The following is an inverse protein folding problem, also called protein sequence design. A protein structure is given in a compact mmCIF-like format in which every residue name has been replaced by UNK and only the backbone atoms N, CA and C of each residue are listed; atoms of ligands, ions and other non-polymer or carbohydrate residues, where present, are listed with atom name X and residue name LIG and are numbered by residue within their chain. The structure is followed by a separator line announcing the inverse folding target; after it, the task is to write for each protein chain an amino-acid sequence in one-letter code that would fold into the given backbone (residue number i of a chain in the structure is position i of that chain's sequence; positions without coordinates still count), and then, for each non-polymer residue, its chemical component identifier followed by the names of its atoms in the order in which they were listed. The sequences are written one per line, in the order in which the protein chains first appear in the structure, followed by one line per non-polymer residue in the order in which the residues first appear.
data_IF_020345731199
#
_entry.id   IF_020345731199
#
_cell.length_a   1.000
_cell.length_b   1.000
_cell.length_c   1.000
_cell.angle_alpha   90.00
_cell.angle_beta   90.00
_cell.angle_gamma   90.00
#
_symmetry.space_group_name_H-M   'P 1'
#
loop_
_entity.id
_entity.type
_entity.pdbx_description
1 polymer ?
#
# COMPACT_ATOMS: atom_id res chain seq x y z
N UNK A 1 57.35 31.54 -5.92
CA UNK A 1 56.41 30.71 -6.37
C UNK A 1 55.71 30.54 -5.56
N UNK A 2 54.13 30.98 -5.65
CA UNK A 2 53.20 30.95 -4.66
C UNK A 2 52.06 29.38 -5.40
N UNK A 3 52.28 28.36 -4.53
CA UNK A 3 51.01 27.48 -5.13
C UNK A 3 49.77 27.72 -4.49
N UNK A 4 48.74 28.12 -5.13
CA UNK A 4 47.25 28.39 -4.95
C UNK A 4 46.76 27.03 -4.59
N UNK A 5 45.14 26.72 -3.69
CA UNK A 5 44.93 25.76 -3.57
C UNK A 5 44.01 25.32 -4.41
N UNK A 6 44.33 23.78 -4.50
CA UNK A 6 43.24 23.14 -5.04
C UNK A 6 42.06 22.98 -4.68
N UNK A 7 41.34 23.79 -5.33
CA UNK A 7 39.51 23.42 -5.59
C UNK A 7 39.23 21.92 -5.68
N UNK A 8 39.05 20.70 -5.01
CA UNK A 8 38.43 19.72 -5.33
C UNK A 8 36.84 20.30 -5.01
N UNK A 9 35.96 19.70 -6.31
CA UNK A 9 34.50 19.67 -6.45
C UNK A 9 33.72 18.63 -5.54
N UNK A 10 33.92 18.90 -4.07
CA UNK A 10 32.70 18.33 -3.40
C UNK A 10 31.70 18.10 -3.32
N UNK A 11 31.05 19.02 -5.17
CA UNK A 11 29.00 18.73 -5.08
C UNK A 11 29.28 17.71 -5.56
N UNK A 12 29.98 16.33 -6.63
CA UNK A 12 29.79 15.19 -7.49
C UNK A 12 30.12 14.64 -6.04
N UNK A 13 30.36 14.26 -5.08
CA UNK A 13 30.15 13.26 -3.81
C UNK A 13 28.82 12.93 -3.41
N UNK A 14 28.23 14.26 -3.22
CA UNK A 14 27.03 14.37 -2.49
C UNK A 14 25.80 13.76 -3.43
N UNK A 15 25.96 14.13 -4.98
CA UNK A 15 24.74 14.13 -5.85
C UNK A 15 24.76 12.68 -5.84
N UNK A 16 26.01 11.50 -6.03
CA UNK A 16 25.58 10.02 -6.06
C UNK A 16 25.14 9.60 -4.73
N UNK A 17 25.44 10.30 -3.95
CA UNK A 17 24.93 9.04 -2.37
C UNK A 17 23.60 9.70 -2.26
N UNK A 18 22.91 10.86 -2.65
CA UNK A 18 21.50 11.25 -2.56
C UNK A 18 20.75 10.28 -3.56
N UNK A 19 21.24 10.24 -5.07
CA UNK A 19 20.66 9.10 -5.61
C UNK A 19 20.53 7.43 -5.18
N UNK A 20 21.37 7.28 -4.79
CA UNK A 20 21.86 6.01 -4.16
C UNK A 20 20.50 5.60 -3.14
N UNK A 21 20.46 6.57 -1.95
CA UNK A 21 19.00 6.45 -1.26
C UNK A 21 18.13 6.50 -1.87
N UNK A 22 17.51 7.46 -2.64
CA UNK A 22 16.68 7.46 -2.62
C UNK A 22 16.31 6.22 -4.04
N UNK A 23 16.90 5.95 -4.12
CA UNK A 23 17.09 4.35 -4.95
C UNK A 23 16.57 3.05 -4.33
N UNK A 24 17.28 3.34 -3.18
CA UNK A 24 16.72 2.22 -2.36
C UNK A 24 15.36 2.05 -1.51
N UNK A 25 14.60 3.38 -1.24
CA UNK A 25 14.01 4.03 -1.00
C UNK A 25 12.92 3.74 -1.84
N UNK A 26 12.82 3.88 -2.97
CA UNK A 26 11.78 3.51 -3.94
C UNK A 26 11.54 2.12 -4.49
N UNK A 27 12.96 1.17 -4.13
CA UNK A 27 11.95 -0.30 -4.16
C UNK A 27 11.27 -0.42 -2.82
N UNK A 28 12.13 -0.09 -2.04
CA UNK A 28 11.33 -0.75 -0.70
C UNK A 28 9.80 -0.71 -0.52
N UNK A 29 9.89 0.35 -0.73
CA UNK A 29 8.46 1.43 -1.52
C UNK A 29 7.38 0.86 -2.43
N UNK A 30 8.18 0.76 -3.26
CA UNK A 30 7.46 -0.57 -4.41
C UNK A 30 7.15 -2.08 -4.40
N UNK A 31 7.79 -2.18 -3.36
CA UNK A 31 8.03 -3.62 -2.81
C UNK A 31 6.56 -3.95 -2.03
N UNK A 32 6.58 -2.50 -1.02
CA UNK A 32 5.57 -2.70 0.15
C UNK A 32 4.27 -1.96 0.00
N UNK A 33 3.92 -1.42 -1.18
CA UNK A 33 2.66 -0.94 -1.76
C UNK A 33 2.46 -1.74 -2.84
N UNK A 34 3.21 -2.11 -3.58
CA UNK A 34 2.90 -3.43 -4.37
C UNK A 34 1.96 -4.32 -3.31
N UNK A 35 2.82 -4.93 -2.76
CA UNK A 35 2.71 -6.33 -1.54
C UNK A 35 1.25 -6.18 -0.63
N UNK A 36 1.06 -4.60 -0.43
CA UNK A 36 -0.48 -4.69 0.27
C UNK A 36 -1.28 -4.42 -0.83
N UNK A 37 -1.16 -3.27 -1.53
CA UNK A 37 -2.47 -3.02 -2.79
C UNK A 37 -2.67 -4.36 -3.87
N UNK A 38 -1.69 -5.24 -4.00
CA UNK A 38 -1.99 -6.37 -4.61
C UNK A 38 -2.87 -6.65 -5.90
N UNK A 39 -2.74 -6.22 -6.99
CA UNK A 39 -3.53 -5.96 -8.04
C UNK A 39 -4.39 -7.77 -8.13
N UNK A 40 -3.43 -8.70 -7.53
CA UNK A 40 -3.72 -9.87 -7.91
C UNK A 40 -4.96 -10.34 -7.22
N UNK A 41 -4.56 -9.95 -5.85
CA UNK A 41 -5.33 -10.62 -5.16
C UNK A 41 -6.81 -9.91 -4.84
N UNK A 42 -6.71 -8.44 -5.35
CA UNK A 42 -8.23 -7.07 -5.37
C UNK A 42 -8.91 -7.81 -6.74
N UNK A 43 -8.28 -8.18 -7.88
CA UNK A 43 -8.88 -8.71 -9.47
C UNK A 43 -10.18 -9.71 -8.85
N UNK A 44 -9.89 -10.46 -8.29
CA UNK A 44 -10.92 -11.43 -7.95
C UNK A 44 -12.23 -10.89 -7.35
N UNK A 45 -11.67 -10.02 -6.70
CA UNK A 45 -12.81 -9.28 -5.54
C UNK A 45 -13.64 -8.57 -6.42
N UNK A 46 -12.59 -7.28 -7.09
CA UNK A 46 -13.84 -6.44 -7.71
C UNK A 46 -14.38 -7.58 -9.12
N UNK A 47 -13.65 -8.36 -9.46
CA UNK A 47 -14.71 -9.21 -10.67
C UNK A 47 -15.94 -9.61 -9.86
N UNK A 48 -15.79 -9.97 -8.69
CA UNK A 48 -17.19 -10.63 -7.71
C UNK A 48 -18.30 -9.15 -7.63
N UNK A 49 -17.65 -8.11 -7.26
CA UNK A 49 -18.56 -7.19 -6.73
C UNK A 49 -18.87 -6.47 -8.12
N UNK A 50 -18.10 -6.45 -8.90
CA UNK A 50 -18.69 -6.13 -10.45
C UNK A 50 -19.63 -6.96 -11.55
N UNK A 51 -19.55 -8.20 -10.70
CA UNK A 51 -20.33 -9.21 -12.09
C UNK A 51 -21.75 -8.92 -12.41
N UNK A 52 -22.60 -8.35 -12.15
CA UNK A 52 -23.79 -7.56 -12.89
C UNK A 52 -23.37 -6.52 -13.47
N UNK A 53 -22.36 -5.84 -13.27
CA UNK A 53 -21.80 -4.81 -14.45
C UNK A 53 -21.91 -5.37 -15.73
N UNK A 54 -22.21 -4.53 -16.91
CA UNK A 54 -22.29 -4.34 -18.00
C UNK A 54 -20.16 -3.82 -18.61
N UNK A 55 -19.61 -4.14 -19.39
CA UNK A 55 -18.28 -3.85 -19.80
C UNK A 55 -17.57 -2.77 -19.31
N UNK A 56 -18.67 -1.83 -19.86
CA UNK A 56 -18.10 -0.79 -20.02
C UNK A 56 -18.74 0.45 -18.60
N UNK A 57 -20.03 -0.03 -17.60
CA UNK A 57 -19.72 -0.04 -16.42
C UNK A 57 -18.50 -0.41 -15.18
N UNK A 58 -18.45 -1.35 -15.71
CA UNK A 58 -17.09 -2.20 -14.87
C UNK A 58 -15.46 -1.13 -15.48
N UNK A 59 -15.49 -0.85 -16.04
CA UNK A 59 -14.46 -0.05 -16.70
C UNK A 59 -14.13 1.46 -16.01
N UNK A 60 -15.87 1.90 -16.25
CA UNK A 60 -16.03 3.18 -15.09
C UNK A 60 -15.91 2.59 -13.85
N UNK A 61 -16.18 1.93 -12.93
CA UNK A 61 -15.96 1.45 -12.09
C UNK A 61 -14.30 1.30 -11.47
N UNK A 62 -13.90 0.54 -12.13
CA UNK A 62 -11.99 0.61 -11.98
C UNK A 62 -11.73 1.98 -12.22
N UNK A 63 -11.20 3.09 -13.23
CA UNK A 63 -11.49 3.87 -13.34
C UNK A 63 -11.77 5.11 -11.89
N UNK A 64 -13.38 4.96 -11.52
CA UNK A 64 -13.62 5.23 -10.15
C UNK A 64 -12.42 5.23 -9.23
N UNK A 65 -12.95 3.68 -9.32
CA UNK A 65 -12.28 3.23 -7.98
C UNK A 65 -10.34 3.46 -7.89
N UNK A 66 -9.38 3.16 -9.26
CA UNK A 66 -8.38 3.67 -8.62
C UNK A 66 -8.10 5.34 -8.52
N UNK A 67 -8.80 6.17 -9.05
CA UNK A 67 -9.48 7.78 -8.80
C UNK A 67 -9.50 8.07 -7.20
N UNK A 68 -10.63 7.49 -6.72
CA UNK A 68 -10.75 7.57 -5.27
C UNK A 68 -9.35 7.22 -4.48
N UNK A 69 -8.87 5.63 -4.51
CA UNK A 69 -7.74 5.26 -3.86
C UNK A 69 -6.27 6.66 -4.48
N UNK A 70 -6.07 6.91 -5.47
CA UNK A 70 -5.78 8.01 -5.48
C UNK A 70 -5.31 9.24 -4.46
N UNK A 71 -6.74 9.70 -4.63
CA UNK A 71 -7.28 10.71 -4.19
C UNK A 71 -6.60 10.73 -2.49
N UNK A 72 -7.40 9.31 -1.96
CA UNK A 72 -7.22 8.78 -0.05
C UNK A 72 -5.72 8.43 -0.07
N UNK A 73 -4.96 7.84 -0.87
CA UNK A 73 -3.38 7.63 -0.84
C UNK A 73 -2.67 8.99 -0.56
N UNK A 74 -2.82 10.14 -1.72
CA UNK A 74 -2.64 11.17 -1.74
C UNK A 74 -2.67 12.21 -0.29
N UNK A 75 -4.17 11.98 0.00
CA UNK A 75 -4.09 12.65 1.47
C UNK A 75 -3.14 12.06 2.44
N UNK A 76 -3.09 10.50 2.65
CA UNK A 76 -2.68 9.99 3.63
C UNK A 76 -0.61 10.23 3.65
N UNK A 77 -0.77 10.15 2.10
CA UNK A 77 0.90 10.83 1.84
C UNK A 77 1.20 12.07 2.56
N UNK A 78 0.11 13.05 2.12
CA UNK A 78 0.66 14.48 2.65
C UNK A 78 0.17 14.61 4.46
N UNK A 79 -0.85 14.36 4.81
CA UNK A 79 -1.08 14.96 5.76
C UNK A 79 -1.22 13.13 7.16
N UNK A 80 -1.09 12.36 6.38
CA UNK A 80 -0.90 11.12 7.35
C UNK A 80 0.16 11.43 9.09
N UNK A 81 1.14 11.88 8.66
CA UNK A 81 1.91 12.31 10.00
C UNK A 81 1.26 13.60 10.92
N UNK A 82 0.79 14.23 9.85
CA UNK A 82 0.03 15.63 11.03
C UNK A 82 -0.83 15.15 11.51
N UNK A 83 -1.95 14.22 10.94
CA UNK A 83 -3.29 13.60 11.50
C UNK A 83 -2.52 12.74 12.87
N UNK A 84 -1.58 11.95 13.02
CA UNK A 84 -0.94 11.08 14.16
C UNK A 84 -0.88 12.10 15.21
N UNK A 85 0.30 13.62 14.79
CA UNK A 85 0.64 14.20 15.71
C UNK A 85 -0.37 14.91 16.51
N UNK A 86 -1.54 15.48 15.82
CA UNK A 86 -2.85 15.97 15.96
C UNK A 86 -3.46 15.16 17.75
N UNK A 87 -3.25 13.74 16.78
CA UNK A 87 -3.83 12.42 18.01
C UNK A 87 -3.01 12.07 19.30
N UNK A 88 -1.76 12.54 19.25
CA UNK A 88 -0.60 12.92 20.01
C UNK A 88 -0.04 11.09 20.02
N UNK A 89 0.23 10.66 18.78
CA UNK A 89 0.67 9.38 18.28
C UNK A 89 1.56 9.38 17.95
N UNK A 90 2.92 8.52 18.14
CA UNK A 90 3.94 8.56 18.07
C UNK A 90 4.12 7.49 16.62
N UNK A 91 5.09 7.91 15.46
CA UNK A 91 5.24 7.40 14.36
C UNK A 91 5.39 6.05 14.76
N UNK A 92 6.13 5.90 15.75
CA UNK A 92 6.48 4.37 15.98
C UNK A 92 5.64 3.54 16.87
N UNK A 93 4.73 3.71 17.43
CA UNK A 93 3.56 3.53 18.09
C UNK A 93 2.78 3.01 17.06
N UNK A 94 2.18 3.88 15.86
CA UNK A 94 1.65 3.84 14.81
C UNK A 94 2.54 2.31 13.91
N UNK A 95 3.65 2.55 13.82
CA UNK A 95 4.16 1.41 12.89
C UNK A 95 3.90 0.25 13.78
N UNK A 96 4.25 -0.21 14.92
CA UNK A 96 3.56 -1.18 15.63
C UNK A 96 2.43 -1.69 15.60
N UNK A 97 1.26 -0.64 15.72
CA UNK A 97 0.20 -1.12 15.64
C UNK A 97 -0.66 -1.45 13.93
N UNK A 98 0.23 -0.75 13.36
CA UNK A 98 0.03 -1.23 11.21
C UNK A 98 0.97 -2.46 11.12
N UNK A 99 2.41 -2.86 11.73
CA UNK A 99 2.26 -4.04 11.98
C UNK A 99 1.79 -4.97 12.00
N UNK A 100 0.93 -4.96 13.51
CA UNK A 100 0.01 -5.92 13.78
C UNK A 100 -0.84 -6.23 12.70
N UNK A 101 -1.50 -5.29 12.31
CA UNK A 101 -2.68 -5.24 11.33
C UNK A 101 -2.19 -5.67 10.16
N UNK A 102 -1.29 -5.32 9.71
CA UNK A 102 -0.61 -6.31 8.13
C UNK A 102 -0.08 -8.32 8.37
N UNK A 103 0.02 -7.93 9.72
CA UNK A 103 0.92 -9.18 9.95
C UNK A 103 -1.05 -10.06 10.37
N UNK A 104 -2.02 -9.62 10.69
CA UNK A 104 -3.38 -10.56 10.68
C UNK A 104 -3.91 -10.76 8.97
N UNK A 105 -3.49 -9.51 8.17
CA UNK A 105 -3.82 -9.46 6.96
C UNK A 105 -2.88 -10.55 6.04
N UNK A 106 -1.85 -10.76 6.35
CA UNK A 106 -0.69 -11.75 5.52
C UNK A 106 -1.07 -12.80 6.30
N UNK A 107 -1.77 -13.71 7.65
CA UNK A 107 -1.85 -14.88 7.87
C UNK A 107 -3.23 -15.57 7.27
N UNK A 108 -4.01 -14.03 6.84
CA UNK A 108 -5.11 -14.77 6.26
C UNK A 108 -5.12 -15.04 5.20
N UNK A 109 -3.88 -14.33 4.29
CA UNK A 109 -3.66 -14.74 2.82
C UNK A 109 -3.04 -15.95 2.98
N UNK A 110 -2.32 -16.64 3.71
CA UNK A 110 -1.08 -17.79 3.97
C UNK A 110 -2.24 -18.87 3.85
N UNK A 111 -3.53 -18.56 5.07
CA UNK A 111 -4.35 -19.91 5.21
C UNK A 111 -5.47 -19.89 4.20
N UNK A 112 -5.44 -19.24 3.28
CA UNK A 112 -6.02 -19.49 1.73
C UNK A 112 -7.59 -18.96 2.04
N UNK A 113 -7.72 -17.72 3.79
CA UNK A 113 -9.08 -17.15 3.53
C UNK A 113 -9.25 -15.83 2.83
N UNK A 114 -8.53 -15.54 1.59
CA UNK A 114 -7.93 -14.75 1.00
C UNK A 114 -8.36 -13.53 1.09
N UNK A 115 -9.26 -13.63 1.57
CA UNK A 115 -10.59 -11.72 1.50
C UNK A 115 -11.22 -11.68 2.97
N UNK A 116 -11.01 -12.53 3.86
CA UNK A 116 -11.35 -12.14 4.93
C UNK A 116 -11.07 -11.00 6.17
N UNK A 117 -10.16 -10.78 5.97
CA UNK A 117 -8.89 -8.98 6.47
C UNK A 117 -8.87 -7.88 6.09
N UNK A 118 -9.20 -8.20 4.75
CA UNK A 118 -9.81 -6.91 3.94
C UNK A 118 -11.34 -6.72 3.24
N UNK A 119 -12.21 -8.34 3.64
CA UNK A 119 -13.61 -8.02 3.31
C UNK A 119 -13.78 -7.43 4.75
N UNK A 120 -14.67 -6.43 5.64
CA UNK A 120 -15.25 -6.58 6.55
C UNK A 120 -16.08 -7.50 6.65
N UNK A 121 -16.25 -7.63 8.34
CA UNK A 121 -17.19 -8.81 9.12
C UNK A 121 -18.31 -9.42 8.01
N UNK A 122 -18.56 -10.48 8.40
CA UNK A 122 -20.03 -11.10 8.10
C UNK A 122 -20.76 -10.23 8.20
N UNK A 123 -21.18 -9.35 9.19
CA UNK A 123 -22.31 -8.60 9.50
C UNK A 123 -22.12 -7.09 8.65
N UNK A 124 -21.22 -6.71 8.33
CA UNK A 124 -21.25 -5.85 7.15
C UNK A 124 -21.51 -6.65 5.49
N UNK A 125 -21.18 -7.46 5.33
CA UNK A 125 -21.67 -8.03 3.99
C UNK A 125 -23.54 -8.50 4.23
N UNK A 126 -23.62 -8.44 5.19
CA UNK A 126 -25.11 -8.61 5.62
C UNK A 126 -26.10 -7.14 5.09
N UNK A 127 -25.39 -6.22 5.54
CA UNK A 127 -25.79 -4.93 5.60
C UNK A 127 -25.63 -4.51 4.41
N UNK A 128 -24.88 -4.63 3.66
CA UNK A 128 -24.66 -4.71 2.27
C UNK A 128 -26.20 -5.27 1.00
N UNK A 129 -25.93 -6.36 1.12
CA UNK A 129 -27.58 -6.85 0.83
C UNK A 129 -28.72 -5.48 0.91
N UNK A 130 -28.78 -5.52 2.52
CA UNK A 130 -29.88 -4.65 2.61
C UNK A 130 -29.77 -2.67 2.07
N UNK A 131 -28.19 -2.68 1.87
CA UNK A 131 -28.76 -1.35 1.05
C UNK A 131 -27.86 -1.74 -0.16
N UNK A 132 -28.22 -2.38 -1.10
CA UNK A 132 -27.99 -3.07 -2.42
C UNK A 132 -29.34 -2.23 -2.68
N UNK A 133 -30.35 -1.70 -2.29
CA UNK A 133 -31.49 -1.64 -2.71
C UNK A 133 -31.75 -0.06 -3.25
N UNK A 134 -30.79 0.94 -3.39
CA UNK A 134 -30.18 2.15 -3.86
C UNK A 134 -28.84 2.29 -4.05
N UNK A 135 -28.58 2.57 -5.71
CA UNK A 135 -27.31 2.75 -6.36
C UNK A 135 -25.82 2.74 -5.76
N UNK A 136 -25.50 2.44 -4.68
CA UNK A 136 -24.24 2.47 -3.71
C UNK A 136 -22.73 2.30 -4.82
N UNK A 137 -22.03 3.30 -4.80
CA UNK A 137 -20.98 3.69 -5.65
C UNK A 137 -20.35 2.64 -5.30
N UNK A 138 -20.40 1.09 -5.80
CA UNK A 138 -19.13 -0.03 -5.33
C UNK A 138 -17.82 0.21 -5.46
N UNK A 139 -17.51 1.77 -6.52
CA UNK A 139 -16.26 1.57 -6.48
C UNK A 139 -15.46 3.00 -5.54
N UNK A 140 -16.13 3.22 -4.31
CA UNK A 140 -16.01 3.87 -3.40
C UNK A 140 -16.14 2.68 -1.82
N UNK A 141 -16.86 2.35 -2.05
CA UNK A 141 -17.49 1.19 -0.84
C UNK A 141 -18.12 -0.01 -1.72
N UNK A 142 -16.94 -1.07 -1.16
CA UNK A 142 -15.82 -1.32 -0.56
C UNK A 142 -15.06 -1.52 -0.86
N UNK A 143 -14.71 -0.90 -2.33
CA UNK A 143 -13.03 -1.39 -3.01
C UNK A 143 -12.44 -0.40 -2.84
N UNK A 144 -12.43 1.15 -2.49
CA UNK A 144 -11.67 1.63 -2.25
C UNK A 144 -11.34 1.52 -0.76
N UNK A 145 -12.15 1.88 -0.04
CA UNK A 145 -12.19 1.71 1.51
C UNK A 145 -13.11 0.79 1.68
N UNK A 146 -13.00 -0.55 2.92
CA UNK A 146 -11.43 -0.38 3.40
C UNK A 146 -10.84 -1.51 2.91
N UNK A 147 -10.77 -1.80 1.59
CA UNK A 147 -10.07 -2.58 1.11
C UNK A 147 -8.72 -2.35 0.16
N UNK A 148 -8.95 -1.52 -1.09
CA UNK A 148 -7.21 -1.03 -1.34
C UNK A 148 -6.84 0.12 -0.11
N UNK A 149 -7.30 0.76 0.26
CA UNK A 149 -6.65 2.09 1.06
C UNK A 149 -7.41 1.81 2.60
N UNK A 150 -7.29 0.37 2.96
CA UNK A 150 -6.94 -0.05 4.60
C UNK A 150 -6.46 0.54 5.42
N UNK A 151 -6.54 0.31 6.90
CA UNK A 151 -5.43 0.64 8.01
C UNK A 151 -3.90 0.71 7.92
N UNK A 152 -3.72 -0.77 6.85
CA UNK A 152 -2.22 -1.52 6.95
C UNK A 152 -1.68 -0.79 5.55
N UNK A 153 -2.77 -0.20 4.69
CA UNK A 153 -2.23 0.55 3.50
C UNK A 153 -1.68 2.19 3.83
N UNK A 154 -2.28 2.30 4.87
CA UNK A 154 -2.29 3.99 5.31
C UNK A 154 -1.16 3.84 6.38
N UNK A 155 -0.90 2.56 7.35
CA UNK A 155 -0.05 2.67 8.41
C UNK A 155 1.21 2.66 7.02
N UNK A 156 1.16 1.64 6.05
CA UNK A 156 2.82 1.46 5.60
C UNK A 156 2.95 2.96 4.56
N UNK A 157 2.34 3.42 3.75
CA UNK A 157 2.41 4.87 3.75
C UNK A 157 2.64 6.09 4.56
N UNK A 158 2.36 6.13 5.51
CA UNK A 158 2.99 7.20 7.20
C UNK A 158 4.50 6.50 7.25
N UNK A 159 4.47 4.85 8.03
CA UNK A 159 5.80 5.01 8.04
C UNK A 159 6.61 4.88 7.19
N UNK A 160 6.59 4.78 5.51
CA UNK A 160 7.59 4.75 4.72
C UNK A 160 7.40 6.32 4.63
N UNK A 161 7.04 6.86 4.51
CA UNK A 161 6.42 8.16 4.07
C UNK A 161 7.59 8.87 5.15
N UNK A 162 7.64 9.11 6.54
CA UNK A 162 8.17 8.91 7.79
C UNK A 162 9.90 8.45 7.97
N UNK A 163 10.01 8.02 7.33
CA UNK A 163 11.77 7.28 6.96
C UNK A 163 12.53 8.01 5.08
N UNK A 164 11.54 8.67 5.11
CA UNK A 164 11.88 9.33 3.30
C UNK A 164 13.04 10.56 3.97
N UNK A 165 14.01 10.89 3.41
CA UNK A 165 14.42 11.94 3.85
C UNK A 165 14.96 12.84 2.84
N UNK A 166 14.57 14.25 2.70
CA UNK A 166 14.80 15.04 1.73
C UNK A 166 13.91 15.20 0.74
N UNK A 167 14.00 16.07 0.02
CA UNK A 167 12.95 16.46 -1.75
C UNK A 167 13.21 14.44 -2.39
N UNK A 168 14.21 14.66 -2.62
CA UNK A 168 14.25 13.29 -3.38
C UNK A 168 14.16 11.73 -2.55
N UNK A 169 14.00 11.67 -1.70
CA UNK A 169 13.39 10.51 -1.04
C UNK A 169 12.14 10.51 -1.12
N UNK A 170 10.91 12.13 0.08
CA UNK A 170 9.77 11.91 -0.63
C UNK A 170 9.10 11.24 -2.45
N UNK A 171 10.12 12.52 -3.21
CA UNK A 171 9.64 11.93 -4.37
C UNK A 171 9.70 10.31 -5.32
N UNK A 172 10.50 9.89 -4.26
CA UNK A 172 10.89 8.60 -4.55
C UNK A 172 9.68 7.62 -3.84
N UNK A 173 9.13 8.04 -2.64
CA UNK A 173 7.97 7.42 -2.18
C UNK A 173 6.65 7.48 -3.18
N UNK A 174 6.37 9.17 -3.49
CA UNK A 174 5.10 9.57 -4.16
C UNK A 174 5.10 8.54 -5.45
N UNK A 175 6.43 8.72 -6.29
CA UNK A 175 6.29 7.86 -7.26
C UNK A 175 6.23 6.55 -7.55
N UNK A 176 6.77 6.04 -6.38
CA UNK A 176 6.39 4.17 -5.93
C UNK A 176 5.00 4.05 -5.89
N UNK A 177 4.41 4.87 -5.33
CA UNK A 177 2.72 4.89 -4.87
C UNK A 177 2.00 5.37 -6.21
N UNK A 178 2.33 6.47 -6.83
CA UNK A 178 1.36 6.32 -8.06
C UNK A 178 1.77 5.35 -8.89
N UNK A 179 3.20 4.72 -9.14
CA UNK A 179 3.62 3.38 -10.33
C UNK A 179 2.55 2.03 -9.90
N UNK A 180 2.64 1.94 -8.52
CA UNK A 180 1.65 1.00 -7.87
C UNK A 180 -0.06 1.06 -8.07
N UNK A 181 -0.49 2.18 -7.88
CA UNK A 181 -1.85 2.44 -8.38
C UNK A 181 -1.69 2.55 -9.66
N UNK A 182 -1.21 3.32 -10.62
CA UNK A 182 -1.08 3.33 -11.65
C UNK A 182 -1.19 1.37 -12.52
N UNK A 183 -0.23 0.57 -11.54
CA UNK A 183 -0.35 -0.52 -12.39
C UNK A 183 -1.80 -1.29 -11.98
N UNK A 184 -2.26 -1.35 -10.54
CA UNK A 184 -3.77 -1.46 -10.02
C UNK A 184 -4.89 -0.88 -10.98
N UNK A 185 -4.68 0.29 -11.17
CA UNK A 185 -5.53 0.68 -12.30
C UNK A 185 -5.52 0.03 -13.60
N UNK A 186 -4.31 0.24 -14.23
CA UNK A 186 -4.42 -0.72 -15.49
C UNK A 186 -5.10 -1.90 -15.19
N UNK A 187 -4.90 -3.07 -14.35
CA UNK A 187 -5.38 -4.56 -14.09
C UNK A 187 -6.73 -4.73 -13.56
N UNK A 188 -7.18 -3.65 -12.59
CA UNK A 188 -8.91 -3.18 -12.46
C UNK A 188 -9.17 -2.76 -14.26
N UNK A 189 -8.86 -2.04 -14.79
CA UNK A 189 -9.49 -1.70 -16.20
C UNK A 189 -9.58 -2.95 -16.83
N UNK A 190 -8.86 -3.42 -17.29
CA UNK A 190 -8.74 -4.89 -17.87
C UNK A 190 -8.98 -6.07 -17.17
N UNK A 191 -9.47 -6.10 -15.91
CA UNK A 191 -10.24 -7.18 -15.15
C UNK A 191 -11.00 -8.19 -15.90
N UNK A 192 -12.14 -7.78 -16.46
CA UNK A 192 -12.63 -9.11 -17.44
C UNK A 192 -11.54 -10.00 -18.77
N UNK A 193 -10.61 -9.21 -19.37
CA UNK A 193 -9.67 -9.79 -19.88
C UNK A 193 -8.35 -10.71 -18.83
N UNK A 194 -8.22 -10.02 -18.01
CA UNK A 194 -6.94 -10.48 -17.80
C UNK A 194 -8.12 -11.83 -16.62
N UNK A 195 -9.02 -11.92 -15.94
CA UNK A 195 -9.44 -12.55 -14.95
C UNK A 195 -9.47 -14.12 -16.03
N UNK A 196 -10.25 -13.56 -16.91
CA UNK A 196 -10.36 -15.06 -17.84
C UNK A 196 -9.49 -16.03 -18.25
N UNK A 197 -7.83 -15.28 -18.03
CA UNK A 197 -7.08 -16.30 -18.44
C UNK A 197 -6.12 -16.27 -16.83
N UNK A 198 -6.57 -16.14 -15.50
CA UNK A 198 -5.91 -16.33 -14.53
C UNK A 198 -6.38 -17.56 -14.17
N UNK A 199 -5.72 -18.61 -13.86
CA UNK A 199 -6.04 -20.02 -13.05
C UNK A 199 -6.55 -19.86 -11.39
N UNK A 200 -7.26 -20.30 -11.03
CA UNK A 200 -7.06 -20.88 -9.34
C UNK A 200 -5.76 -20.94 -8.84
N UNK A 201 -5.08 -21.81 -9.29
CA UNK A 201 -4.07 -22.39 -8.88
C UNK A 201 -2.75 -21.39 -8.96
N UNK A 202 -2.85 -19.95 -10.27
CA UNK A 202 -2.04 -19.10 -10.55
C UNK A 202 -2.45 -17.81 -9.29
N UNK A 203 -3.73 -17.94 -9.04
CA UNK A 203 -4.24 -16.82 -8.02
C UNK A 203 -3.91 -17.29 -6.55
N UNK A 204 -3.85 -18.76 -6.19
CA UNK A 204 -3.44 -19.03 -4.78
C UNK A 204 -2.18 -18.78 -4.46
N UNK A 205 -0.89 -19.12 -5.38
CA UNK A 205 0.23 -19.33 -5.48
C UNK A 205 0.52 -17.53 -5.44
N UNK A 206 0.12 -16.75 -6.48
CA UNK A 206 0.26 -15.09 -6.10
C UNK A 206 -0.29 -14.57 -4.60
N UNK A 207 -1.30 -15.17 -3.98
CA UNK A 207 -2.07 -14.82 -2.82
C UNK A 207 -1.06 -15.33 -1.92
N UNK A 208 -0.52 -16.40 -1.82
CA UNK A 208 0.73 -16.85 -0.51
C UNK A 208 1.77 -16.21 -0.42
N UNK A 209 1.70 -16.15 -1.70
CA UNK A 209 4.37 -15.39 -1.82
C UNK A 209 3.68 -14.10 -1.58
N UNK A 210 2.94 -13.43 -2.03
CA UNK A 210 2.45 -12.20 -1.39
C UNK A 210 1.73 -11.80 0.16
N UNK A 211 1.59 -12.26 0.75
CA UNK A 211 1.22 -13.12 1.81
C UNK A 211 2.68 -13.05 2.81
N UNK A 212 3.61 -14.03 2.35
CA UNK A 212 4.82 -14.52 2.97
C UNK A 212 5.96 -12.98 2.90
N UNK A 213 5.40 -12.48 1.94
CA UNK A 213 6.14 -10.68 1.17
C UNK A 213 5.67 -9.97 2.59
N UNK A 214 4.28 -9.61 2.60
CA UNK A 214 3.66 -8.80 3.63
C UNK A 214 3.79 -9.19 5.18
N UNK A 215 4.34 -10.08 5.65
CA UNK A 215 4.10 -10.98 6.79
C UNK A 215 5.94 -10.54 7.01
N UNK A 216 6.51 -10.66 5.98
CA UNK A 216 7.92 -10.45 6.46
C UNK A 216 8.12 -8.51 6.67
N UNK A 217 6.82 -7.46 6.04
CA UNK A 217 7.07 -6.19 6.27
C UNK A 217 6.76 -5.83 7.38
N UNK A 218 5.38 -6.72 7.99
CA UNK A 218 4.49 -6.65 9.33
C UNK A 218 6.02 -6.87 10.33
N UNK A 219 6.45 -8.10 10.55
CA UNK A 219 7.42 -7.89 11.56
C UNK A 219 8.44 -7.18 11.03
N UNK A 220 8.85 -7.05 10.39
CA UNK A 220 10.08 -5.49 10.32
C UNK A 220 9.65 -4.74 10.83
N UNK A 221 8.39 -3.75 11.01
CA UNK A 221 7.62 -2.65 11.35
C UNK A 221 7.42 -2.73 12.82
N UNK A 222 7.39 -3.76 13.10
CA UNK A 222 6.72 -3.89 14.56
C UNK A 222 8.44 -3.77 15.44
N UNK A 223 9.53 -4.68 14.80
CA UNK A 223 10.75 -4.90 15.37
C UNK A 223 11.46 -4.03 15.48
N UNK A 224 11.23 -2.79 14.14
CA UNK A 224 11.71 -1.52 14.54
C UNK A 224 11.08 -0.64 15.63
N UNK A 225 9.68 -1.11 15.35
CA UNK A 225 9.07 0.11 16.13
C UNK A 225 9.24 -0.14 17.56
N UNK A 226 9.67 -1.14 18.36
CA UNK A 226 10.42 -1.65 19.48
C UNK A 226 11.11 -1.31 19.77
N UNK A 227 12.59 -1.39 18.93
CA UNK A 227 13.94 -0.94 18.84
C UNK A 227 13.83 0.40 19.46
N UNK A 228 12.76 1.48 18.57
CA UNK A 228 12.74 2.81 18.85
C UNK A 228 12.13 3.24 19.76
N UNK A 229 11.21 2.88 20.50
CA UNK A 229 10.70 2.60 21.81
C UNK A 229 11.64 2.62 23.07
N UNK A 230 12.28 1.54 22.79
CA UNK A 230 12.67 0.89 23.93
C UNK A 230 14.18 0.69 22.94
N UNK A 231 15.30 1.77 23.62
CA UNK A 231 16.53 1.38 22.75
C UNK A 231 17.37 0.42 23.74
N UNK A 232 16.75 0.02 24.17
CA UNK A 232 17.96 -0.84 25.40
C UNK A 232 17.93 -2.43 25.10
N UNK A 233 17.09 -2.70 24.16
CA UNK A 233 16.52 -3.81 23.53
C UNK A 233 17.11 -3.90 22.52
N UNK A 234 18.11 -3.09 22.12
CA UNK A 234 18.65 -3.18 20.60
C UNK A 234 20.43 -3.66 20.71
N UNK A 235 20.77 -3.98 22.38
CA UNK A 235 22.07 -4.49 22.18
C UNK A 235 22.45 -5.81 22.15
#
# INVERSE_FOLDING_TARGET
MRRGPFYFPARRCRVRHNVGMATAVLIKALGAFFAIMNPFVNLPLFLSLTQEQDAATQRRTAVRTTISSTVMCTVVLLLGATILRFFGIGVDDFRIAGGIVLLIISLSMLNGSGSSAHEGSTQEKTQHNVVAGGGSDVSFYPMTFPILVGPGTIATIIVIQSQARGLGGHAAVAAALAAVLAALGIVLYFSASIGARLSMTMRTIMTRLMGMILASIAVQMIVVGIQHLFPGLAR
#
